data_IF_019880306857
#
_entry.id   IF_019880306857
#
_cell.length_a   1.000
_cell.length_b   1.000
_cell.length_c   1.000
_cell.angle_alpha   90.00
_cell.angle_beta   90.00
_cell.angle_gamma   90.00
#
_symmetry.space_group_name_H-M   'P 1'
#
loop_
_entity.id
_entity.type
_entity.pdbx_description
1 polymer ?
#
# COMPACT_ATOMS: atom_id res chain seq x y z
N UNK A 1 -61.00 10.00 -15.50
CA UNK A 1 -61.02 9.80 -17.30
C UNK A 1 -59.90 9.83 -17.80
N UNK A 2 -59.53 8.98 -18.72
CA UNK A 2 -58.28 8.82 -18.67
C UNK A 2 -57.14 10.01 -19.03
N UNK A 3 -55.61 9.22 -18.44
CA UNK A 3 -54.52 9.49 -18.83
C UNK A 3 -54.39 9.24 -20.73
N UNK A 4 -53.24 10.44 -21.02
CA UNK A 4 -52.85 10.65 -22.42
C UNK A 4 -51.32 9.87 -22.34
N UNK A 5 -50.90 8.80 -22.76
CA UNK A 5 -49.88 8.46 -23.80
C UNK A 5 -49.89 8.82 -25.01
N UNK A 6 -48.48 9.11 -25.30
CA UNK A 6 -47.81 9.25 -26.32
C UNK A 6 -46.77 8.63 -26.41
N UNK A 7 -47.06 8.16 -27.76
CA UNK A 7 -46.23 6.48 -28.67
C UNK A 7 -45.34 7.88 -29.31
N UNK A 8 -44.16 7.75 -29.63
CA UNK A 8 -42.96 8.11 -30.48
C UNK A 8 -42.37 7.00 -31.43
N UNK A 9 -42.77 6.70 -32.57
CA UNK A 9 -42.19 6.05 -33.73
C UNK A 9 -40.94 6.47 -34.48
N UNK A 10 -39.69 5.30 -34.01
CA UNK A 10 -38.38 5.81 -34.43
C UNK A 10 -38.67 4.86 -35.56
N UNK A 11 -38.19 5.56 -36.65
CA UNK A 11 -38.36 5.00 -38.23
C UNK A 11 -36.70 4.31 -38.38
N UNK A 12 -36.66 3.50 -38.53
CA UNK A 12 -35.62 2.61 -38.50
C UNK A 12 -35.09 2.84 -40.39
N UNK A 13 -33.99 3.36 -40.57
CA UNK A 13 -33.19 3.07 -41.89
C UNK A 13 -32.58 2.25 -42.23
N UNK A 14 -32.98 1.25 -43.25
CA UNK A 14 -32.12 -0.11 -43.89
C UNK A 14 -30.76 0.70 -44.71
N UNK A 15 -29.41 -0.01 -44.30
CA UNK A 15 -28.50 0.42 -45.14
C UNK A 15 -27.97 -1.14 -45.12
N UNK A 16 -28.44 -2.10 -46.49
CA UNK A 16 -28.03 -2.84 -46.97
C UNK A 16 -26.54 -2.92 -47.52
N UNK A 17 -25.25 -3.20 -46.48
CA UNK A 17 -24.38 -3.15 -47.07
C UNK A 17 -23.59 -5.08 -46.36
N UNK A 18 -23.64 -5.55 -47.95
CA UNK A 18 -22.70 -6.89 -47.84
C UNK A 18 -21.42 -7.13 -47.29
N UNK A 19 -21.54 -7.96 -46.02
CA UNK A 19 -20.73 -8.37 -45.24
C UNK A 19 -20.46 -9.32 -45.30
N UNK A 20 -19.34 -10.30 -45.53
CA UNK A 20 -18.92 -11.46 -45.25
C UNK A 20 -19.28 -11.65 -44.03
N UNK A 21 -19.99 -12.85 -43.63
CA UNK A 21 -20.46 -13.49 -42.25
C UNK A 21 -18.83 -13.92 -41.75
N UNK A 22 -18.24 -13.32 -41.22
CA UNK A 22 -17.27 -14.22 -39.90
C UNK A 22 -17.67 -15.10 -38.89
N UNK A 23 -17.73 -16.37 -39.12
CA UNK A 23 -18.20 -17.50 -38.13
C UNK A 23 -17.91 -17.62 -37.37
N UNK A 24 -17.98 -16.36 -36.02
CA UNK A 24 -17.05 -16.47 -34.82
C UNK A 24 -17.09 -17.99 -34.27
N UNK A 25 -15.82 -18.16 -34.36
CA UNK A 25 -15.89 -19.17 -33.67
C UNK A 25 -15.78 -19.22 -32.20
N UNK A 26 -16.77 -19.62 -31.33
CA UNK A 26 -17.00 -19.46 -29.99
C UNK A 26 -15.74 -20.55 -29.86
N UNK A 27 -14.92 -19.65 -28.75
CA UNK A 27 -13.63 -19.80 -28.28
C UNK A 27 -14.09 -21.35 -27.22
N UNK A 28 -13.88 -22.60 -27.16
CA UNK A 28 -14.24 -23.85 -25.90
C UNK A 28 -14.35 -23.06 -24.17
N UNK A 29 -15.95 -23.46 -24.28
CA UNK A 29 -15.72 -23.03 -22.77
C UNK A 29 -14.87 -23.30 -21.98
N UNK A 30 -13.97 -22.76 -21.14
CA UNK A 30 -12.80 -22.83 -20.12
C UNK A 30 -13.65 -24.05 -19.05
N UNK A 31 -13.02 -25.21 -18.46
CA UNK A 31 -13.52 -26.50 -18.09
C UNK A 31 -13.92 -25.90 -16.59
N UNK A 32 -15.36 -26.13 -16.20
CA UNK A 32 -15.91 -25.42 -15.46
C UNK A 32 -14.98 -25.55 -14.34
N UNK A 33 -15.00 -25.22 -13.53
CA UNK A 33 -14.43 -25.71 -11.56
C UNK A 33 -15.58 -26.03 -11.37
N UNK A 34 -14.55 -27.44 -10.69
CA UNK A 34 -15.63 -28.57 -10.03
C UNK A 34 -14.34 -28.34 -8.47
N UNK A 35 -15.53 -28.41 -7.52
CA UNK A 35 -15.18 -28.53 -6.32
C UNK A 35 -15.12 -30.20 -5.62
N UNK A 36 -15.54 -30.68 -6.31
CA UNK A 36 -15.79 -32.23 -5.88
C UNK A 36 -14.06 -32.85 -5.07
N UNK A 37 -14.51 -33.77 -4.81
CA UNK A 37 -12.96 -34.30 -4.02
C UNK A 37 -11.56 -33.14 -3.20
N UNK A 38 -12.69 -31.71 -3.33
CA UNK A 38 -11.38 -30.95 -2.52
C UNK A 38 -11.96 -31.13 -0.96
N UNK A 39 -11.30 -30.57 -0.32
CA UNK A 39 -11.38 -29.92 1.04
C UNK A 39 -10.99 -28.73 1.25
N UNK A 40 -11.50 -28.34 2.95
CA UNK A 40 -11.76 -26.75 3.17
C UNK A 40 -10.90 -27.28 4.41
N UNK A 41 -9.85 -26.48 4.96
CA UNK A 41 -9.53 -26.44 6.27
C UNK A 41 -10.00 -25.11 6.67
N UNK A 42 -10.41 -24.38 7.76
CA UNK A 42 -10.98 -23.51 8.78
C UNK A 42 -9.75 -23.42 9.36
N UNK A 43 -9.57 -21.95 9.23
CA UNK A 43 -8.74 -21.57 10.88
C UNK A 43 -10.17 -20.32 11.42
N UNK A 44 -9.60 -20.36 12.82
CA UNK A 44 -10.68 -19.68 13.91
C UNK A 44 -10.02 -18.38 14.65
N UNK A 45 -10.04 -17.63 14.88
CA UNK A 45 -9.56 -16.14 16.01
C UNK A 45 -10.85 -15.90 16.69
N UNK A 46 -10.73 -16.08 17.62
CA UNK A 46 -12.20 -15.75 18.54
C UNK A 46 -12.12 -14.74 19.55
N UNK A 47 -12.81 -13.67 19.84
CA UNK A 47 -12.64 -12.96 21.29
C UNK A 47 -13.18 -13.88 22.26
N UNK A 48 -12.59 -13.84 23.54
CA UNK A 48 -12.46 -14.63 24.62
C UNK A 48 -12.57 -16.07 25.06
N UNK A 49 -11.80 -16.54 23.80
CA UNK A 49 -11.52 -17.63 23.78
C UNK A 49 -9.98 -17.59 23.70
N UNK A 50 -9.16 -18.74 23.69
CA UNK A 50 -8.00 -19.60 23.56
C UNK A 50 -7.67 -19.66 21.90
N UNK A 51 -8.68 -19.49 20.29
CA UNK A 51 -8.21 -19.49 19.34
C UNK A 51 -7.69 -18.74 18.94
N UNK A 52 -6.62 -18.63 18.62
CA UNK A 52 -5.60 -17.25 17.60
C UNK A 52 -5.15 -18.28 16.35
N UNK A 53 -5.51 -18.17 15.25
CA UNK A 53 -5.63 -18.50 14.14
C UNK A 53 -5.14 -20.04 14.12
N UNK A 54 -6.43 -20.66 14.91
CA UNK A 54 -6.58 -21.77 15.51
C UNK A 54 -6.96 -22.88 14.29
N UNK A 55 -6.49 -23.91 13.24
CA UNK A 55 -7.00 -25.03 12.44
C UNK A 55 -8.42 -25.68 14.04
N UNK A 56 -9.62 -25.34 13.19
CA UNK A 56 -10.48 -26.00 14.13
C UNK A 56 -11.55 -27.45 13.23
N UNK A 57 -11.17 -26.89 12.29
CA UNK A 57 -11.91 -27.73 11.33
C UNK A 57 -11.59 -28.29 9.55
N UNK A 58 -11.96 -29.21 9.32
CA UNK A 58 -11.28 -29.82 8.44
C UNK A 58 -12.83 -30.44 7.38
N UNK A 59 -13.80 -29.56 6.14
CA UNK A 59 -14.38 -30.03 6.00
C UNK A 59 -14.33 -30.66 3.99
N UNK A 60 -15.26 -31.17 3.66
CA UNK A 60 -15.32 -31.53 2.21
C UNK A 60 -16.73 -30.57 2.02
N UNK A 61 -16.39 -30.47 0.68
CA UNK A 61 -17.60 -29.73 -0.22
C UNK A 61 -18.54 -30.99 -0.82
N UNK A 62 -20.20 -30.57 -0.34
CA UNK A 62 -20.91 -31.33 -0.37
C UNK A 62 -22.17 -30.67 -1.57
N UNK A 63 -22.73 -31.58 -2.18
CA UNK A 63 -23.80 -31.00 -2.75
C UNK A 63 -24.90 -30.17 -1.75
N UNK A 64 -25.39 -29.20 -1.88
CA UNK A 64 -26.16 -28.19 -1.74
C UNK A 64 -27.15 -27.74 -2.40
N UNK A 65 -28.44 -28.61 -2.50
CA UNK A 65 -29.79 -27.77 -3.26
C UNK A 65 -29.84 -26.38 -2.95
N UNK A 66 -30.96 -25.88 -4.01
CA UNK A 66 -31.42 -24.81 -3.77
C UNK A 66 -31.82 -23.94 -2.82
N UNK A 67 -31.00 -23.00 -2.00
CA UNK A 67 -30.90 -22.35 -0.55
C UNK A 67 -32.15 -21.47 -0.16
N UNK A 68 -32.95 -22.26 0.83
CA UNK A 68 -34.09 -21.37 1.30
C UNK A 68 -33.83 -19.43 1.56
N UNK A 69 -34.58 -18.44 1.47
CA UNK A 69 -34.45 -17.32 1.85
C UNK A 69 -34.08 -17.37 3.00
N UNK A 70 -34.50 -18.03 3.61
CA UNK A 70 -33.90 -17.92 5.32
C UNK A 70 -32.79 -18.52 5.88
N UNK A 71 -31.72 -19.48 4.69
CA UNK A 71 -30.52 -19.62 4.65
C UNK A 71 -29.54 -18.42 4.46
N UNK A 72 -28.76 -18.00 5.86
CA UNK A 72 -27.38 -17.02 4.69
C UNK A 72 -26.12 -18.08 4.16
N UNK A 73 -26.21 -17.40 2.62
CA UNK A 73 -25.31 -18.37 2.01
C UNK A 73 -24.51 -17.02 1.31
N UNK A 74 -23.10 -17.86 0.69
CA UNK A 74 -21.96 -16.78 0.30
C UNK A 74 -22.04 -17.54 -1.11
N UNK A 75 -22.50 -17.00 -2.33
CA UNK A 75 -22.44 -17.84 -3.51
C UNK A 75 -20.69 -17.09 -4.49
N UNK A 76 -20.00 -17.98 -4.78
CA UNK A 76 -18.88 -18.21 -5.23
C UNK A 76 -18.70 -18.54 -6.51
N UNK A 77 -18.46 -17.28 -7.41
CA UNK A 77 -18.62 -17.81 -8.92
C UNK A 77 -16.58 -17.49 -9.54
N UNK A 78 -16.33 -19.27 -9.29
CA UNK A 78 -15.00 -19.17 -9.89
C UNK A 78 -14.36 -18.76 -11.20
N UNK A 79 -15.66 -18.55 -12.20
CA UNK A 79 -14.84 -18.01 -13.67
C UNK A 79 -15.60 -16.04 -13.48
N UNK A 80 -15.44 -15.96 -12.28
CA UNK A 80 -15.28 -14.29 -12.29
C UNK A 80 -14.02 -13.57 -11.67
N UNK A 81 -12.88 -13.20 -11.88
CA UNK A 81 -11.56 -13.33 -11.75
C UNK A 81 -11.73 -11.57 -11.34
N UNK A 82 -11.07 -11.34 -10.70
CA UNK A 82 -10.81 -9.39 -10.33
C UNK A 82 -9.24 -9.06 -10.07
N UNK A 83 -8.55 -8.43 -9.48
CA UNK A 83 -7.36 -8.11 -9.44
C UNK A 83 -6.17 -9.23 -8.82
N UNK A 84 -5.45 -9.31 -9.28
CA UNK A 84 -4.16 -10.62 -8.61
C UNK A 84 -3.87 -9.67 -7.23
N UNK A 85 -3.80 -10.43 -6.09
CA UNK A 85 -2.79 -9.91 -4.66
C UNK A 85 -1.53 -9.74 -4.61
N UNK A 86 -0.90 -8.72 -4.80
CA UNK A 86 0.27 -8.94 -4.90
C UNK A 86 1.16 -8.93 -3.70
N UNK A 87 0.60 -8.66 -2.68
CA UNK A 87 0.78 -9.39 -1.13
C UNK A 87 0.38 -8.49 0.41
N UNK A 88 0.49 -8.88 1.31
CA UNK A 88 0.29 -8.38 2.64
C UNK A 88 2.03 -8.35 3.43
N UNK A 89 2.14 -7.17 3.86
CA UNK A 89 2.97 -6.61 4.81
C UNK A 89 2.89 -5.49 5.67
N UNK A 90 3.89 -5.27 6.17
CA UNK A 90 4.19 -4.14 7.34
C UNK A 90 5.60 -3.16 6.90
N UNK A 91 5.40 -2.07 7.67
CA UNK A 91 6.55 -0.72 7.28
C UNK A 91 8.08 -1.57 8.63
N UNK A 92 8.89 -1.72 7.51
CA UNK A 92 10.30 -1.85 8.12
C UNK A 92 10.88 -0.31 8.86
N UNK A 93 10.27 0.29 9.97
CA UNK A 93 10.84 1.57 9.92
C UNK A 93 12.00 1.04 10.76
N UNK A 94 12.54 2.28 10.97
CA UNK A 94 14.06 2.61 12.47
C UNK A 94 13.70 2.60 13.55
N UNK A 95 12.67 2.85 14.23
CA UNK A 95 11.27 2.06 15.33
C UNK A 95 11.93 0.49 15.60
N UNK A 96 10.77 -0.15 14.06
CA UNK A 96 11.08 -1.47 14.57
C UNK A 96 12.33 -2.23 14.48
N UNK A 97 13.10 -1.64 13.68
CA UNK A 97 14.97 -2.25 13.59
C UNK A 97 15.45 -1.78 14.70
N UNK A 98 15.55 -0.60 15.47
CA UNK A 98 15.64 -0.68 16.79
C UNK A 98 15.63 -1.28 18.16
N UNK A 99 13.95 -1.42 18.00
CA UNK A 99 13.46 -2.39 18.92
C UNK A 99 13.79 -3.50 18.98
N UNK A 100 13.69 -4.31 17.37
CA UNK A 100 13.92 -5.81 17.06
C UNK A 100 15.63 -5.96 17.48
N UNK A 101 16.81 -5.08 17.54
CA UNK A 101 17.76 -5.24 17.78
C UNK A 101 18.01 -5.10 19.13
N UNK A 102 17.12 -5.03 19.94
CA UNK A 102 17.51 -4.91 20.92
C UNK A 102 16.43 -6.50 22.09
N UNK A 103 16.31 -7.00 21.27
CA UNK A 103 15.30 -8.16 21.34
C UNK A 103 16.63 -8.95 21.63
N UNK A 104 16.30 -10.61 22.61
CA UNK A 104 17.03 -11.27 22.64
C UNK A 104 16.77 -12.13 21.72
N UNK A 105 18.15 -12.91 21.46
CA UNK A 105 17.76 -13.91 19.82
C UNK A 105 16.95 -14.82 19.23
N UNK A 106 16.27 -15.41 20.69
CA UNK A 106 15.42 -16.10 20.70
C UNK A 106 13.97 -15.70 20.12
N UNK A 107 13.88 -14.15 20.57
CA UNK A 107 12.56 -13.51 20.47
C UNK A 107 12.94 -12.88 19.13
N UNK A 108 14.05 -12.28 18.39
CA UNK A 108 14.37 -12.34 17.18
C UNK A 108 14.20 -13.41 15.90
N UNK A 109 14.41 -14.44 16.55
CA UNK A 109 13.97 -15.89 15.47
C UNK A 109 12.72 -16.38 15.51
N UNK A 110 11.75 -15.88 16.89
CA UNK A 110 10.23 -15.69 17.14
C UNK A 110 9.99 -14.89 16.28
N UNK A 111 10.12 -13.78 16.50
CA UNK A 111 9.17 -12.75 15.55
C UNK A 111 9.38 -12.78 14.06
N UNK A 112 10.11 -12.90 13.36
CA UNK A 112 11.12 -13.13 11.69
C UNK A 112 10.14 -14.27 11.77
N UNK A 113 10.00 -15.35 12.29
CA UNK A 113 9.49 -16.83 12.33
C UNK A 113 7.80 -16.25 12.20
N UNK A 114 7.10 -15.85 13.09
CA UNK A 114 5.91 -15.80 13.07
C UNK A 114 5.43 -14.25 11.68
N UNK A 115 6.13 -13.84 11.45
CA UNK A 115 5.70 -12.51 10.67
C UNK A 115 6.00 -13.16 8.93
N UNK A 116 7.16 -13.87 8.92
CA UNK A 116 7.41 -13.90 7.78
C UNK A 116 7.43 -15.33 6.82
N UNK A 117 7.79 -16.26 7.86
CA UNK A 117 7.70 -17.15 7.13
C UNK A 117 6.88 -18.29 6.64
N UNK A 118 6.34 -18.50 5.46
CA UNK A 118 5.70 -18.95 4.94
C UNK A 118 4.38 -19.96 5.08
N UNK A 119 4.97 -20.97 6.19
CA UNK A 119 5.16 -22.27 6.41
C UNK A 119 4.91 -22.19 8.03
N UNK A 120 5.50 -21.11 9.07
CA UNK A 120 5.90 -21.11 10.28
C UNK A 120 4.91 -20.18 11.24
N UNK A 121 4.69 -19.00 9.94
CA UNK A 121 3.81 -17.84 10.69
C UNK A 121 3.05 -17.24 9.42
N UNK A 122 2.37 -16.08 9.53
CA UNK A 122 1.58 -15.24 8.59
C UNK A 122 2.22 -15.13 7.36
N UNK A 123 3.29 -15.27 7.09
CA UNK A 123 3.81 -15.52 5.50
C UNK A 123 3.77 -13.92 4.94
N UNK A 124 4.48 -12.77 5.81
CA UNK A 124 4.21 -11.62 5.15
C UNK A 124 5.00 -11.36 3.72
N UNK A 125 4.41 -10.98 2.92
CA UNK A 125 5.53 -10.83 1.25
C UNK A 125 5.76 -9.65 0.82
N UNK A 126 5.05 -8.59 1.86
CA UNK A 126 5.27 -7.11 1.17
C UNK A 126 6.05 -6.11 2.26
N UNK A 127 6.87 -5.65 1.94
CA UNK A 127 7.64 -4.68 3.11
C UNK A 127 7.23 -3.06 2.70
N UNK A 128 7.03 -1.98 3.63
CA UNK A 128 7.83 -0.63 3.24
C UNK A 128 8.57 -0.17 4.24
N UNK A 129 9.48 0.73 3.31
CA UNK A 129 10.53 0.94 4.52
C UNK A 129 10.64 2.88 3.82
N UNK A 130 11.50 3.77 4.39
CA UNK A 130 11.85 4.94 4.38
C UNK A 130 12.69 5.56 3.41
N UNK A 131 12.89 6.27 2.55
CA UNK A 131 13.81 7.08 1.96
C UNK A 131 14.24 8.04 3.70
N UNK A 132 15.45 7.93 4.73
CA UNK A 132 15.90 8.44 5.17
C UNK A 132 14.76 8.59 6.43
N UNK A 133 15.08 9.56 7.13
CA UNK A 133 14.20 9.51 8.29
C UNK A 133 12.45 9.56 8.51
N UNK A 134 11.83 9.17 9.38
CA UNK A 134 10.48 9.40 9.81
C UNK A 134 10.01 9.84 10.77
N UNK A 135 8.65 9.80 11.72
CA UNK A 135 8.52 10.28 12.91
C UNK A 135 8.03 9.20 13.48
N UNK A 136 8.52 8.15 13.14
CA UNK A 136 9.16 6.47 14.02
C UNK A 136 10.69 6.24 13.67
N UNK A 137 11.34 7.14 13.37
CA UNK A 137 13.06 7.57 13.45
C UNK A 137 13.28 7.83 15.07
N UNK A 138 14.79 7.60 15.80
CA UNK A 138 14.92 8.18 16.85
C UNK A 138 15.50 9.74 16.87
N UNK A 139 15.29 10.28 15.58
CA UNK A 139 15.70 11.72 15.23
C UNK A 139 15.35 11.89 13.55
N UNK A 140 15.60 13.30 13.13
CA UNK A 140 15.28 13.70 11.83
C UNK A 140 16.40 13.75 11.29
N UNK A 141 16.85 13.11 10.24
CA UNK A 141 18.50 12.95 9.13
C UNK A 141 17.46 12.96 7.70
N UNK A 142 19.14 13.02 7.18
CA UNK A 142 19.34 12.09 5.67
C UNK A 142 20.32 11.88 5.31
N UNK A 143 20.34 11.08 3.92
CA UNK A 143 21.76 10.32 3.90
C UNK A 143 22.69 11.32 3.08
N UNK A 144 22.44 12.32 3.24
CA UNK A 144 23.46 13.77 2.72
C UNK A 144 23.88 15.13 3.48
N UNK A 145 24.92 15.05 3.80
CA UNK A 145 25.38 16.92 4.53
C UNK A 145 24.15 18.15 3.86
N UNK A 146 24.43 19.12 4.63
CA UNK A 146 23.68 19.99 4.03
C UNK A 146 24.51 20.58 3.03
N UNK A 147 23.04 20.98 2.29
CA UNK A 147 23.17 21.93 1.29
C UNK A 147 24.12 21.45 -0.16
N UNK A 148 24.44 20.09 0.28
CA UNK A 148 25.29 19.35 -1.25
C UNK A 148 24.33 18.59 -1.91
N UNK A 149 24.02 19.77 -3.19
CA UNK A 149 23.32 19.58 -4.41
C UNK A 149 23.89 18.42 -5.28
N UNK A 150 25.23 18.27 -5.14
CA UNK A 150 25.87 16.85 -6.15
C UNK A 150 25.97 15.95 -5.21
N UNK A 151 24.74 15.71 -4.35
CA UNK A 151 24.65 14.09 -3.39
C UNK A 151 25.98 13.74 -3.32
N UNK A 152 27.30 13.98 -3.60
CA UNK A 152 28.52 13.54 -3.16
C UNK A 152 28.45 12.79 -1.95
N UNK A 153 28.19 13.29 -0.71
CA UNK A 153 28.05 12.39 0.57
C UNK A 153 27.45 11.86 0.96
N UNK A 154 26.42 10.99 0.14
CA UNK A 154 24.96 10.60 0.30
C UNK A 154 25.73 9.24 0.76
N UNK A 155 25.40 9.02 2.10
CA UNK A 155 25.18 7.52 2.59
C UNK A 155 24.79 6.99 3.62
N UNK A 156 24.53 5.82 3.56
CA UNK A 156 23.71 4.75 4.34
C UNK A 156 23.86 4.48 5.72
N UNK A 157 25.09 4.85 6.00
CA UNK A 157 25.85 4.22 7.46
C UNK A 157 24.76 4.14 8.93
N UNK A 158 23.80 5.15 8.41
CA UNK A 158 22.80 5.47 9.62
C UNK A 158 21.89 4.05 9.51
N UNK A 159 21.28 3.27 8.12
CA UNK A 159 20.48 2.47 8.07
C UNK A 159 21.17 0.86 8.14
N UNK A 160 22.88 1.06 7.85
CA UNK A 160 23.82 -0.27 8.19
C UNK A 160 23.20 -0.69 9.79
N UNK A 161 23.35 0.53 10.48
CA UNK A 161 23.46 0.29 12.09
C UNK A 161 21.90 -0.99 12.43
N UNK A 162 21.35 -0.71 11.94
CA UNK A 162 19.85 -1.64 12.27
C UNK A 162 18.89 -1.99 10.92
N UNK A 163 18.52 -0.93 9.93
CA UNK A 163 17.59 -1.00 9.75
C UNK A 163 17.58 -2.08 8.17
N UNK A 164 18.56 -2.12 7.35
CA UNK A 164 19.59 -2.69 6.33
C UNK A 164 19.58 -4.44 6.94
N UNK A 165 20.20 -4.50 8.04
CA UNK A 165 20.40 -5.95 8.83
C UNK A 165 18.95 -6.67 8.74
N UNK A 166 18.04 -5.80 10.01
CA UNK A 166 16.36 -6.25 10.16
C UNK A 166 15.89 -6.18 8.58
N UNK A 167 15.79 -5.57 7.88
CA UNK A 167 15.13 -5.91 6.51
C UNK A 167 15.79 -7.14 5.73
N UNK A 168 17.07 -7.08 5.54
CA UNK A 168 17.84 -8.51 5.39
C UNK A 168 17.29 -9.87 5.78
N UNK A 169 17.17 -9.43 7.74
CA UNK A 169 16.66 -10.85 7.93
C UNK A 169 15.46 -11.47 7.83
N UNK A 170 14.22 -10.02 7.47
CA UNK A 170 13.00 -10.29 7.85
C UNK A 170 12.99 -10.98 5.95
N UNK A 171 13.65 -10.64 4.94
CA UNK A 171 13.72 -11.33 3.65
C UNK A 171 14.59 -12.62 3.76
N UNK A 172 15.01 -12.94 4.34
CA UNK A 172 15.56 -14.59 4.40
C UNK A 172 14.61 -14.82 5.04
N UNK A 173 13.58 -14.75 6.30
CA UNK A 173 12.51 -15.52 6.69
C UNK A 173 11.55 -15.53 5.81
N UNK A 174 10.97 -14.77 4.88
CA UNK A 174 10.58 -14.66 3.87
C UNK A 174 10.71 -15.70 2.35
N UNK A 175 11.76 -16.77 2.71
CA UNK A 175 12.03 -17.62 1.81
C UNK A 175 12.90 -16.96 0.66
N UNK A 176 14.05 -15.76 1.10
CA UNK A 176 14.88 -15.08 0.52
C UNK A 176 14.17 -14.18 -0.68
N UNK A 177 12.82 -13.74 -0.92
CA UNK A 177 11.92 -13.16 -1.49
C UNK A 177 11.49 -11.98 -0.65
N UNK A 178 11.52 -10.70 -0.73
CA UNK A 178 10.47 -9.63 0.18
C UNK A 178 10.28 -8.37 -0.63
N UNK A 179 8.97 -8.16 -1.32
CA UNK A 179 8.50 -7.32 -2.35
C UNK A 179 8.74 -6.05 -1.39
N UNK A 180 9.69 -5.60 -1.55
CA UNK A 180 9.89 -3.90 -1.36
C UNK A 180 9.84 -2.27 -1.42
N UNK A 181 8.76 -2.17 -0.88
CA UNK A 181 8.67 -0.42 -1.47
C UNK A 181 9.30 0.71 -0.63
N UNK A 182 9.37 2.06 -1.32
CA UNK A 182 9.68 3.29 -0.59
C UNK A 182 8.65 4.47 -0.40
N UNK A 183 9.12 5.05 0.99
CA UNK A 183 8.42 6.42 0.80
C UNK A 183 9.00 8.03 1.56
N UNK A 184 9.77 8.44 1.07
CA UNK A 184 10.18 9.73 1.65
C UNK A 184 8.91 10.55 2.47
N UNK A 185 9.42 10.79 3.51
CA UNK A 185 8.34 11.89 4.43
C UNK A 185 8.80 12.79 4.26
N UNK A 186 10.38 13.84 4.03
CA UNK A 186 10.69 14.99 3.57
C UNK A 186 11.43 14.92 2.79
N UNK A 187 12.12 15.79 1.69
CA UNK A 187 13.21 15.95 1.30
C UNK A 187 14.09 16.81 2.66
N UNK A 188 15.59 17.08 2.45
CA UNK A 188 16.49 17.70 2.93
C UNK A 188 15.76 19.12 2.83
N UNK A 189 16.29 19.41 4.42
CA UNK A 189 15.52 21.14 4.82
C UNK A 189 15.83 22.47 3.89
N UNK A 190 16.99 22.16 3.51
CA UNK A 190 17.62 23.01 2.17
C UNK A 190 16.94 23.09 0.85
N UNK A 191 16.49 21.72 0.96
CA UNK A 191 15.21 21.80 -0.34
C UNK A 191 14.05 22.36 -0.43
N UNK A 192 13.56 22.83 0.98
CA UNK A 192 12.06 23.56 1.37
C UNK A 192 12.24 24.73 1.51
N UNK A 193 10.76 25.56 1.28
CA UNK A 193 10.70 27.10 1.44
C UNK A 193 10.57 27.25 2.56
N UNK A 194 10.26 26.49 3.54
CA UNK A 194 10.36 26.29 5.10
C UNK A 194 11.85 26.20 5.99
N UNK A 195 12.79 25.54 5.14
CA UNK A 195 13.93 25.15 5.58
C UNK A 195 13.73 24.22 6.81
N UNK A 196 12.76 23.23 6.56
CA UNK A 196 12.56 22.50 7.86
C UNK A 196 12.43 20.93 7.13
N UNK A 197 12.49 20.26 7.34
CA UNK A 197 12.23 18.92 7.49
C UNK A 197 10.83 18.68 8.05
N UNK A 198 10.68 19.46 9.11
CA UNK A 198 9.30 19.01 9.58
C UNK A 198 7.78 20.24 9.64
N UNK A 199 6.76 19.97 9.96
CA UNK A 199 6.10 21.44 9.82
C UNK A 199 5.14 21.80 8.34
N UNK A 200 5.60 20.17 8.00
CA UNK A 200 5.25 20.49 5.89
C UNK A 200 6.37 21.83 5.75
N UNK A 201 5.66 22.57 4.34
CA UNK A 201 6.62 23.16 3.30
C UNK A 201 6.69 22.58 2.18
N UNK A 202 6.95 23.29 0.97
CA UNK A 202 6.84 22.79 -0.12
C UNK A 202 8.40 22.26 -0.67
N UNK A 203 8.65 21.13 -1.59
CA UNK A 203 10.03 21.14 -2.42
C UNK A 203 10.20 22.93 -3.09
N UNK A 204 11.32 23.67 -3.19
CA UNK A 204 11.30 24.59 -3.98
C UNK A 204 11.87 23.80 -5.59
N UNK A 205 11.39 25.08 -6.22
CA UNK A 205 11.51 24.75 -8.24
C UNK A 205 12.83 24.24 -8.26
N UNK A 206 13.36 25.01 -7.49
CA UNK A 206 15.18 24.69 -7.95
C UNK A 206 15.51 23.31 -7.59
N UNK A 207 15.25 22.42 -7.04
CA UNK A 207 15.56 21.18 -6.00
C UNK A 207 15.11 19.92 -6.65
N UNK A 208 14.09 20.64 -7.47
CA UNK A 208 12.73 19.48 -8.13
C UNK A 208 13.99 18.12 -8.94
N UNK A 209 15.44 18.61 -9.87
CA UNK A 209 15.61 17.76 -10.30
C UNK A 209 16.46 16.85 -9.27
N UNK A 210 17.30 17.54 -8.13
CA UNK A 210 18.12 17.10 -7.13
C UNK A 210 17.27 16.18 -6.11
N UNK A 211 16.45 16.17 -6.22
CA UNK A 211 15.23 15.86 -5.64
C UNK A 211 14.94 14.09 -5.96
N UNK A 212 14.64 14.03 -7.52
CA UNK A 212 14.47 13.23 -8.72
C UNK A 212 16.22 12.38 -8.65
N UNK A 213 17.07 12.71 -8.59
CA UNK A 213 18.32 12.32 -8.42
C UNK A 213 18.38 11.49 -6.89
N UNK A 214 18.40 11.97 -6.24
CA UNK A 214 18.14 11.33 -4.86
C UNK A 214 17.64 10.22 -4.66
N UNK A 215 15.86 10.30 -4.89
CA UNK A 215 15.28 9.11 -5.50
C UNK A 215 16.23 7.46 -6.24
N UNK A 216 17.26 8.26 -6.94
CA UNK A 216 18.18 7.35 -8.05
C UNK A 216 19.30 6.31 -7.33
N UNK A 217 19.46 7.75 -6.58
CA UNK A 217 20.22 7.27 -5.50
C UNK A 217 20.51 6.51 -4.45
N UNK A 218 19.39 6.97 -3.95
CA UNK A 218 18.84 5.81 -2.85
C UNK A 218 18.41 4.13 -3.33
N UNK A 219 17.74 4.01 -4.24
CA UNK A 219 17.58 3.28 -4.96
C UNK A 219 18.54 1.94 -5.17
N UNK A 220 19.64 2.81 -6.00
CA UNK A 220 20.49 1.92 -6.27
C UNK A 220 21.00 2.00 -4.97
N UNK A 221 21.59 2.44 -3.91
CA UNK A 221 22.61 2.35 -2.81
C UNK A 221 22.12 0.79 -2.35
N UNK A 222 20.50 0.52 -2.13
CA UNK A 222 19.97 -0.46 -1.14
C UNK A 222 20.16 -1.72 -2.32
N UNK A 223 19.68 -1.69 -3.09
CA UNK A 223 19.98 -2.65 -4.30
C UNK A 223 21.35 -3.23 -3.95
N UNK A 224 22.23 -2.66 -3.50
CA UNK A 224 23.81 -2.91 -3.99
C UNK A 224 24.00 -3.63 -2.57
N UNK A 225 23.26 -3.48 -1.70
CA UNK A 225 22.76 -3.93 -0.30
C UNK A 225 22.56 -5.37 -0.47
N UNK A 226 21.89 -5.43 -1.21
CA UNK A 226 21.23 -6.95 -1.57
C UNK A 226 19.37 -6.80 -1.14
N UNK A 227 18.90 -5.83 -1.32
CA UNK A 227 17.57 -5.57 -0.97
C UNK A 227 16.81 -4.50 -2.13
N UNK A 228 16.40 -5.92 -3.19
CA UNK A 228 15.97 -5.30 -4.69
C UNK A 228 14.51 -4.37 -3.93
N UNK A 229 14.25 -2.60 -4.65
CA UNK A 229 13.15 -2.38 -4.41
C UNK A 229 12.50 -2.20 -5.53
N UNK A 230 11.44 -2.64 -5.27
CA UNK A 230 10.21 -2.88 -5.99
C UNK A 230 9.59 -1.97 -6.19
N UNK A 231 9.63 -0.65 -6.01
CA UNK A 231 8.21 0.40 -5.94
C UNK A 231 8.48 1.61 -5.34
N UNK A 232 8.02 2.45 -5.49
CA UNK A 232 8.11 4.10 -4.47
C UNK A 232 7.07 4.73 -4.71
N UNK A 233 6.75 5.62 -3.80
CA UNK A 233 5.60 6.23 -3.81
C UNK A 233 6.16 8.12 -3.78
N UNK A 234 5.42 8.81 -4.27
CA UNK A 234 6.01 10.31 -4.56
C UNK A 234 6.59 11.19 -3.26
N UNK A 235 5.69 10.67 -2.19
CA UNK A 235 5.26 11.99 -0.92
C UNK A 235 4.81 11.35 -0.09
N UNK A 236 5.08 10.87 1.22
CA UNK A 236 4.54 10.10 2.35
C UNK A 236 3.27 11.20 2.63
N UNK A 237 2.10 11.27 2.57
CA UNK A 237 1.40 11.87 3.05
C UNK A 237 1.14 13.48 2.57
N UNK A 238 0.99 13.62 1.07
CA UNK A 238 1.54 14.81 0.77
C UNK A 238 0.42 16.22 0.88
N UNK A 239 -0.36 15.56 1.55
CA UNK A 239 -1.86 16.88 2.14
C UNK A 239 -1.70 16.82 3.70
N UNK A 240 -0.74 16.36 4.39
CA UNK A 240 -0.45 16.81 5.99
C UNK A 240 0.83 17.50 5.84
N UNK A 241 0.37 18.81 7.04
CA UNK A 241 1.58 19.19 7.64
C UNK A 241 1.65 18.57 8.91
N UNK A 242 2.45 18.08 9.12
CA UNK A 242 2.81 17.28 10.00
C UNK A 242 3.71 17.73 11.38
N UNK A 243 3.64 17.19 12.49
CA UNK A 243 4.73 17.43 13.32
C UNK A 243 6.04 17.52 13.89
N UNK A 244 6.34 15.88 12.08
CA UNK A 244 7.46 15.37 12.05
C UNK A 244 7.82 15.68 10.39
N UNK A 245 8.77 15.04 9.86
CA UNK A 245 8.87 15.06 8.56
C UNK A 245 7.82 15.34 7.70
N UNK A 246 7.30 15.73 6.60
CA UNK A 246 6.34 16.28 6.10
C UNK A 246 6.54 17.30 4.79
N UNK A 247 6.20 17.14 3.67
CA UNK A 247 6.29 17.71 2.60
C UNK A 247 5.00 18.01 1.78
N UNK A 248 4.57 19.21 1.37
CA UNK A 248 2.80 19.37 0.90
C UNK A 248 3.27 19.29 -0.52
N UNK A 249 2.79 18.83 -1.22
CA UNK A 249 1.97 18.61 -2.35
C UNK A 249 0.98 18.61 -3.18
N UNK A 250 -0.02 19.55 -3.70
CA UNK A 250 -1.25 19.67 -4.71
C UNK A 250 -0.94 18.45 -5.20
N UNK A 251 -1.98 18.47 -5.87
CA UNK A 251 -2.17 17.06 -7.17
C UNK A 251 -1.34 17.78 -8.11
N UNK A 252 -1.26 19.03 -8.70
CA UNK A 252 -0.52 19.12 -9.70
C UNK A 252 0.64 19.75 -9.58
N UNK A 253 1.31 19.83 -8.67
CA UNK A 253 2.63 20.01 -7.64
C UNK A 253 3.52 18.31 -7.66
N UNK A 254 2.49 17.44 -7.67
CA UNK A 254 3.23 16.13 -7.85
C UNK A 254 2.92 15.25 -9.57
N UNK A 255 1.81 15.88 -10.18
CA UNK A 255 1.68 15.47 -11.57
C UNK A 255 3.16 15.94 -12.31
N UNK A 256 3.42 17.67 -11.59
CA UNK A 256 4.07 18.27 -12.71
C UNK A 256 5.43 17.85 -11.99
N UNK A 257 5.59 17.33 -10.76
CA UNK A 257 7.21 17.01 -10.35
C UNK A 257 7.25 15.35 -11.04
N UNK A 258 6.41 14.49 -11.02
CA UNK A 258 7.02 13.01 -11.63
C UNK A 258 7.00 13.15 -13.19
N UNK A 259 5.77 14.11 -13.95
CA UNK A 259 6.25 14.45 -15.60
C UNK A 259 7.53 14.77 -16.00
N UNK A 260 7.66 15.93 -14.59
CA UNK A 260 9.36 16.55 -15.55
C UNK A 260 10.27 16.20 -14.99
N UNK A 261 10.19 15.78 -13.67
CA UNK A 261 11.74 15.30 -13.42
C UNK A 261 11.55 13.85 -12.73
N UNK A 262 10.62 13.38 -12.11
CA UNK A 262 10.99 12.07 -11.32
C UNK A 262 11.03 10.68 -12.26
N UNK A 263 10.05 11.05 -13.18
CA UNK A 263 9.54 9.70 -14.29
C UNK A 263 10.71 10.04 -15.41
N UNK A 264 11.22 10.89 -15.75
CA UNK A 264 11.93 10.54 -16.90
C UNK A 264 13.81 10.44 -15.99
N UNK A 265 13.84 10.88 -14.68
CA UNK A 265 15.20 10.48 -14.49
C UNK A 265 14.81 9.24 -14.03
N UNK A 266 14.16 8.66 -13.10
CA UNK A 266 13.84 6.69 -13.08
C UNK A 266 14.16 6.13 -14.08
N UNK A 267 13.69 6.85 -15.23
CA UNK A 267 13.87 6.26 -16.83
C UNK A 267 15.42 6.33 -17.41
N UNK A 268 16.09 7.21 -17.13
CA UNK A 268 16.97 8.05 -17.12
C UNK A 268 18.34 6.94 -16.49
N UNK A 269 18.14 6.67 -15.44
CA UNK A 269 18.77 5.83 -13.94
C UNK A 269 18.59 4.33 -14.63
N UNK A 270 17.53 4.16 -15.46
CA UNK A 270 17.57 2.39 -15.82
C UNK A 270 16.73 2.15 -14.98
N UNK A 271 15.34 2.47 -13.85
CA UNK A 271 15.05 1.91 -13.19
C UNK A 271 13.30 1.97 -13.34
N UNK A 272 12.75 2.34 -14.88
CA UNK A 272 11.85 2.08 -15.53
C UNK A 272 10.87 1.15 -14.84
N UNK A 273 11.29 0.05 -14.87
CA UNK A 273 10.94 -1.53 -13.90
C UNK A 273 9.91 -0.57 -12.69
N UNK A 274 10.08 -0.01 -12.05
CA UNK A 274 10.10 0.10 -10.53
C UNK A 274 8.47 0.74 -10.74
N UNK A 275 7.76 0.43 -9.24
CA UNK A 275 6.54 0.78 -9.89
C UNK A 275 6.31 2.05 -8.64
N UNK A 276 5.71 3.04 -9.90
CA UNK A 276 5.55 4.51 -9.04
C UNK A 276 4.31 4.81 -8.53
N UNK A 277 3.92 4.89 -7.25
CA UNK A 277 3.13 5.10 -6.71
C UNK A 277 2.67 6.56 -6.05
N UNK A 278 1.32 6.76 -6.56
CA UNK A 278 0.93 8.34 -6.04
C UNK A 278 0.03 8.51 -5.22
N UNK A 279 -0.10 9.74 -4.85
CA UNK A 279 -1.09 9.94 -3.66
C UNK A 279 -0.94 9.44 -2.02
N UNK A 280 -0.38 8.36 -1.98
CA UNK A 280 0.06 7.55 -0.47
C UNK A 280 -0.49 8.50 0.52
N UNK A 281 -1.80 8.31 0.60
CA UNK A 281 -2.54 9.39 1.39
C UNK A 281 -3.76 9.20 1.90
N UNK A 282 -4.88 9.62 2.83
CA UNK A 282 -5.95 9.21 2.89
C UNK A 282 -6.94 9.35 1.84
N UNK A 283 -8.08 7.87 1.59
CA UNK A 283 -9.35 7.58 0.78
C UNK A 283 -9.93 8.91 0.49
N UNK A 284 -10.13 10.31 1.56
CA UNK A 284 -10.82 11.42 1.31
C UNK A 284 -10.63 11.72 -0.14
N UNK A 285 -9.53 12.56 -0.51
CA UNK A 285 -9.35 12.64 -1.87
C UNK A 285 -9.10 12.19 -3.10
N UNK A 286 -8.81 10.72 -2.60
CA UNK A 286 -8.12 10.19 -3.46
C UNK A 286 -8.56 9.78 -5.35
N UNK A 287 -9.87 10.03 -5.33
CA UNK A 287 -10.51 10.20 -6.55
C UNK A 287 -10.16 11.52 -7.07
N UNK A 288 -10.05 12.34 -6.43
CA UNK A 288 -9.54 14.33 -7.20
C UNK A 288 -8.08 13.76 -7.37
N UNK A 289 -7.07 13.39 -6.77
CA UNK A 289 -5.65 12.89 -7.06
C UNK A 289 -5.62 11.99 -8.07
N UNK A 290 -6.62 11.12 -8.14
CA UNK A 290 -6.49 10.27 -9.38
C UNK A 290 -6.52 10.92 -10.94
N UNK A 291 -8.29 12.00 -10.60
CA UNK A 291 -7.61 12.73 -12.40
C UNK A 291 -7.03 13.12 -12.44
N UNK A 292 -6.18 14.13 -11.43
CA UNK A 292 -5.37 14.98 -11.64
C UNK A 292 -3.92 14.42 -12.30
N UNK A 293 -3.78 13.12 -11.77
CA UNK A 293 -2.46 12.32 -12.21
C UNK A 293 -2.74 11.60 -13.44
N UNK A 294 -3.99 10.98 -13.07
CA UNK A 294 -4.00 9.89 -14.52
C UNK A 294 -4.28 10.57 -15.84
N UNK A 295 -5.37 11.95 -16.01
CA UNK A 295 -6.00 12.45 -16.67
C UNK A 295 -4.86 13.65 -18.02
N UNK A 296 -3.64 13.63 -17.29
CA UNK A 296 -2.31 13.81 -17.81
C UNK A 296 -1.71 12.72 -18.01
N UNK A 297 -1.86 12.50 -19.99
CA UNK A 297 -1.00 11.12 -20.18
C UNK A 297 0.39 10.93 -20.29
N UNK A 298 0.96 12.19 -20.20
CA UNK A 298 2.38 12.52 -20.13
C UNK A 298 3.03 12.00 -18.93
N UNK A 299 2.16 12.84 -17.81
CA UNK A 299 2.14 11.95 -16.32
C UNK A 299 1.86 10.84 -16.11
N UNK A 300 0.91 9.77 -16.34
CA UNK A 300 0.04 8.57 -16.15
C UNK A 300 0.85 7.73 -16.56
N UNK A 301 1.72 8.24 -17.58
CA UNK A 301 2.82 6.91 -18.27
C UNK A 301 3.98 6.72 -17.25
N UNK A 302 3.83 7.49 -16.12
CA UNK A 302 5.03 6.89 -15.35
C UNK A 302 4.43 6.33 -14.21
N UNK A 303 3.17 6.33 -13.81
CA UNK A 303 2.26 6.09 -12.59
C UNK A 303 2.09 4.63 -12.52
N UNK A 304 2.31 3.50 -11.87
CA UNK A 304 1.58 2.36 -12.15
C UNK A 304 0.46 2.55 -11.10
N UNK A 305 0.08 2.92 -9.86
CA UNK A 305 -1.06 3.09 -9.25
C UNK A 305 -1.04 4.28 -8.45
N UNK A 306 -2.49 4.12 -7.45
CA UNK A 306 -1.89 5.22 -6.52
C UNK A 306 -2.61 4.39 -4.64
N UNK A 307 -1.40 4.73 -3.79
CA UNK A 307 -1.45 4.63 -2.42
C UNK A 307 -2.02 5.06 -1.82
N UNK A 308 -2.99 4.58 -0.83
CA UNK A 308 -3.50 4.83 0.40
C UNK A 308 -3.64 4.44 1.51
N UNK A 309 -4.26 5.29 2.39
CA UNK A 309 -3.57 5.58 3.88
C UNK A 309 -5.60 5.33 4.77
N UNK A 310 -5.74 5.25 6.24
CA UNK A 310 -7.36 4.80 6.39
C UNK A 310 -7.05 6.19 8.12
N UNK A 311 -6.66 7.35 7.78
CA UNK A 311 -6.50 8.05 8.80
C UNK A 311 -7.63 9.36 8.83
N UNK A 312 -8.61 9.29 7.69
CA UNK A 312 -9.48 10.28 7.27
C UNK A 312 -10.65 10.49 8.24
N UNK A 313 -10.84 9.12 9.19
CA UNK A 313 -11.68 9.14 10.44
C UNK A 313 -11.55 10.21 11.54
N UNK A 314 -10.80 10.72 11.76
CA UNK A 314 -10.20 11.78 12.15
C UNK A 314 -11.29 13.28 12.29
N UNK A 315 -11.62 13.17 11.10
CA UNK A 315 -12.07 14.06 10.62
C UNK A 315 -13.83 13.77 11.14
N UNK A 316 -14.65 12.89 11.63
CA UNK A 316 -15.44 12.49 11.93
C UNK A 316 -15.89 11.62 11.37
N UNK A 317 -16.16 11.50 9.66
CA UNK A 317 -16.30 10.70 8.67
C UNK A 317 -15.92 9.01 9.11
N UNK A 318 -16.84 8.28 8.45
CA UNK A 318 -16.50 6.89 8.41
C UNK A 318 -15.47 6.73 7.18
N UNK A 319 -14.86 5.01 7.29
CA UNK A 319 -13.71 5.12 6.37
C UNK A 319 -14.17 5.15 4.78
N UNK A 320 -13.43 5.74 3.96
CA UNK A 320 -13.85 6.16 2.41
C UNK A 320 -14.27 5.09 1.60
N UNK A 321 -14.61 3.86 1.81
CA UNK A 321 -14.24 3.00 0.66
C UNK A 321 -14.44 2.92 -0.61
N UNK A 322 -16.00 3.93 -0.62
CA UNK A 322 -16.27 4.30 -2.06
C UNK A 322 -15.63 5.26 -3.07
N UNK A 323 -14.67 6.32 -2.29
CA UNK A 323 -13.47 6.48 -3.01
C UNK A 323 -12.30 5.52 -3.58
N UNK A 324 -12.13 4.26 -2.66
CA UNK A 324 -11.47 3.66 -3.21
C UNK A 324 -12.07 2.71 -4.64
N UNK A 325 -13.41 2.82 -4.89
CA UNK A 325 -14.00 1.56 -5.49
C UNK A 325 -14.51 2.51 -7.04
N UNK A 326 -14.42 4.00 -6.81
CA UNK A 326 -14.74 4.96 -7.38
C UNK A 326 -13.28 5.07 -8.72
N UNK A 327 -12.47 5.13 -8.23
CA UNK A 327 -11.08 5.17 -8.85
C UNK A 327 -10.93 3.97 -9.29
N UNK A 328 -11.33 2.77 -8.82
CA UNK A 328 -11.05 1.51 -9.65
C UNK A 328 -11.69 1.74 -11.03
N UNK A 329 -12.78 2.01 -10.58
CA UNK A 329 -14.00 1.85 -12.05
C UNK A 329 -13.61 2.77 -12.97
N UNK A 330 -13.11 4.22 -11.96
CA UNK A 330 -12.50 5.07 -13.44
C UNK A 330 -11.24 4.42 -13.89
N UNK A 331 -10.44 4.31 -13.44
CA UNK A 331 -9.20 3.95 -14.34
C UNK A 331 -8.38 2.76 -13.62
N UNK A 332 -9.63 1.50 -14.69
CA UNK A 332 -8.78 0.40 -14.38
C UNK A 332 -8.04 -0.23 -14.83
N UNK A 333 -7.05 0.25 -15.32
CA UNK A 333 -5.36 0.11 -15.93
C UNK A 333 -4.42 0.32 -14.64
N UNK A 334 -4.78 1.08 -13.57
CA UNK A 334 -4.07 1.39 -12.32
C UNK A 334 -3.90 0.54 -11.07
N UNK A 335 -3.57 0.27 -10.49
CA UNK A 335 -3.60 -0.46 -9.13
C UNK A 335 -3.60 0.39 -8.45
N UNK A 336 -4.58 -0.12 -7.53
CA UNK A 336 -4.71 0.51 -5.72
C UNK A 336 -3.61 -0.58 -4.76
N UNK A 337 -3.08 0.11 -4.14
CA UNK A 337 -2.71 -0.19 -2.99
C UNK A 337 -2.48 0.32 -1.41
N UNK A 338 -3.02 -0.29 -0.37
CA UNK A 338 -3.47 0.09 0.94
C UNK A 338 -1.40 0.43 1.66
N UNK A 339 -1.43 1.65 1.79
CA UNK A 339 0.50 2.05 1.84
C UNK A 339 0.38 2.08 3.15
N UNK A 340 -0.70 2.10 4.25
CA UNK A 340 -0.53 2.57 5.32
C UNK A 340 -1.30 2.60 6.67
N UNK A 341 -1.62 1.95 7.19
CA UNK A 341 -2.46 2.27 8.70
C UNK A 341 -1.99 1.49 9.92
N UNK A 342 -2.36 2.42 11.05
CA UNK A 342 -2.19 2.18 12.35
C UNK A 342 -3.42 1.97 13.36
N UNK A 343 -3.88 1.57 14.75
CA UNK A 343 -4.48 2.31 15.68
C UNK A 343 -3.39 3.43 16.21
N UNK A 344 -3.75 4.65 16.22
CA UNK A 344 -3.51 5.46 16.60
C UNK A 344 -3.47 5.82 18.22
N UNK A 345 -2.58 6.76 18.76
CA UNK A 345 -3.05 7.28 20.43
C UNK A 345 -3.03 5.84 21.32
N UNK A 346 -1.84 5.55 21.07
CA UNK A 346 -1.31 4.16 21.83
C UNK A 346 -1.31 4.35 23.44
N UNK A 347 -2.20 3.43 23.81
CA UNK A 347 -2.45 3.53 25.81
C UNK A 347 -1.62 1.88 25.91
N UNK A 348 -1.28 1.92 26.73
CA UNK A 348 -0.62 0.49 27.70
C UNK A 348 -1.85 -0.66 27.49
N UNK A 349 -2.56 -0.04 28.75
CA UNK A 349 -4.22 -0.95 29.03
C UNK A 349 -4.87 -0.92 27.85
N UNK A 350 -4.52 -0.73 25.90
CA UNK A 350 -5.75 -1.05 25.25
C UNK A 350 -5.06 -2.11 24.73
N UNK A 351 -3.47 -2.72 24.87
CA UNK A 351 -3.04 -3.88 24.44
C UNK A 351 -3.99 -5.30 24.89
N UNK A 352 -4.47 -6.17 23.75
CA UNK A 352 -5.00 -6.87 23.15
C UNK A 352 -6.93 -6.51 23.27
N UNK A 353 -6.89 -5.27 23.42
CA UNK A 353 -8.20 -4.59 22.91
C UNK A 353 -8.86 -5.38 21.58
N UNK A 354 -10.00 -6.36 21.44
CA UNK A 354 -10.46 -6.94 20.08
C UNK A 354 -10.37 -6.08 19.07
N UNK A 355 -11.26 -5.11 19.41
CA UNK A 355 -11.74 -4.04 18.61
C UNK A 355 -10.45 -3.38 17.60
N UNK A 356 -9.50 -3.63 18.03
CA UNK A 356 -8.02 -3.28 17.37
C UNK A 356 -8.01 -4.06 15.89
N UNK A 357 -8.00 -5.29 15.95
CA UNK A 357 -8.12 -6.28 15.12
C UNK A 357 -9.58 -6.39 14.30
N UNK A 358 -10.49 -5.98 14.77
CA UNK A 358 -11.93 -5.93 13.90
C UNK A 358 -11.61 -4.37 13.08
N UNK A 359 -11.10 -3.58 13.12
CA UNK A 359 -10.68 -2.32 12.24
C UNK A 359 -9.90 -3.10 11.15
N UNK A 360 -8.76 -3.46 11.40
CA UNK A 360 -7.78 -4.03 10.92
C UNK A 360 -8.82 -4.85 9.56
N UNK A 361 -9.15 -6.49 10.17
CA UNK A 361 -10.32 -7.10 9.07
C UNK A 361 -11.44 -6.50 8.76
N UNK A 362 -12.19 -5.18 9.06
CA UNK A 362 -13.01 -4.47 8.35
C UNK A 362 -12.70 -3.61 7.21
N UNK A 363 -11.30 -3.58 7.58
CA UNK A 363 -10.88 -2.43 6.50
C UNK A 363 -10.27 -3.36 5.33
N UNK A 364 -9.43 -4.47 5.74
CA UNK A 364 -8.45 -5.65 4.31
C UNK A 364 -10.04 -5.64 3.80
N UNK A 365 -11.03 -6.46 4.71
CA UNK A 365 -11.93 -6.63 3.58
C UNK A 365 -12.94 -6.05 2.35
N UNK A 366 -13.18 -5.09 2.84
CA UNK A 366 -13.76 -3.46 2.24
C UNK A 366 -12.57 -2.91 0.83
N UNK A 367 -11.48 -2.82 1.31
CA UNK A 367 -10.42 -2.70 0.32
C UNK A 367 -9.83 -3.32 -0.85
N UNK A 368 -9.68 -5.00 -0.28
CA UNK A 368 -10.05 -6.18 -1.43
C UNK A 368 -11.27 -5.94 -2.24
N UNK A 369 -12.31 -5.42 -1.50
CA UNK A 369 -13.72 -5.68 -2.47
C UNK A 369 -13.58 -4.49 -3.09
N UNK A 370 -12.70 -3.46 -3.10
CA UNK A 370 -12.27 -2.48 -3.85
C UNK A 370 -11.76 -2.18 -4.78
N UNK A 371 -10.97 -3.51 -5.49
CA UNK A 371 -9.85 -3.44 -6.23
C UNK A 371 -8.39 -3.52 -5.47
N UNK A 372 -7.95 -3.31 -4.29
CA UNK A 372 -6.87 -3.21 -4.15
C UNK A 372 -6.10 -4.44 -3.93
N UNK A 373 -4.62 -4.30 -4.28
CA UNK A 373 -3.92 -5.66 -4.75
C UNK A 373 -3.07 -5.92 -3.81
N UNK A 374 -2.62 -4.81 -2.63
CA UNK A 374 -1.99 -4.50 -1.89
C UNK A 374 -2.16 -4.41 -0.33
N UNK A 375 -1.94 -4.60 0.73
CA UNK A 375 -2.18 -4.03 1.72
C UNK A 375 -1.21 -4.17 3.01
N UNK A 376 -0.64 -2.99 3.19
CA UNK A 376 0.72 -2.37 4.20
C UNK A 376 0.00 -1.67 5.45
N UNK A 377 0.39 -3.02 6.23
CA UNK A 377 0.17 -2.26 8.11
C UNK A 377 1.75 -1.61 8.36
N UNK A 378 1.44 -0.61 9.47
CA UNK A 378 2.39 0.15 9.90
C UNK A 378 3.38 0.02 10.52
N UNK A 379 3.94 0.03 11.61
CA UNK A 379 5.18 -0.62 12.35
C UNK A 379 5.00 -2.22 12.39
N UNK A 380 5.78 -2.54 12.29
CA UNK A 380 5.78 -4.17 12.42
C UNK A 380 6.17 -5.08 14.24
N UNK A 381 6.70 -3.58 14.51
CA UNK A 381 7.21 -3.94 16.49
C UNK A 381 7.22 -2.41 16.92
N UNK A 382 6.98 -2.44 17.22
CA UNK A 382 7.26 -1.10 18.30
C UNK A 382 7.38 -1.58 20.07
N UNK A 383 8.17 -0.91 21.03
CA UNK A 383 8.07 -1.15 22.29
C UNK A 383 6.91 -1.05 22.81
N UNK A 384 7.14 -1.53 24.26
CA UNK A 384 5.90 -1.05 25.24
C UNK A 384 5.39 0.21 25.35
N UNK A 385 6.18 1.05 24.89
CA UNK A 385 5.59 2.65 24.74
C UNK A 385 4.97 2.99 23.42
N UNK A 386 5.04 2.40 22.65
CA UNK A 386 4.60 2.65 21.08
C UNK A 386 5.24 3.25 20.32
N UNK A 387 7.00 3.32 20.63
CA UNK A 387 7.83 3.81 20.11
C UNK A 387 8.89 3.05 19.70
N UNK A 388 9.68 3.24 19.08
CA UNK A 388 10.40 4.92 19.44
C UNK A 388 9.58 5.89 18.41
N UNK A 389 9.49 7.06 18.94
CA UNK A 389 9.26 8.18 17.88
C UNK A 389 9.90 9.55 18.21
N UNK A 390 10.24 10.55 17.33
CA UNK A 390 11.08 11.36 17.97
C UNK A 390 10.27 12.81 18.23
N UNK A 391 8.78 12.67 17.91
CA UNK A 391 7.87 13.40 18.26
C UNK A 391 6.82 12.87 19.45
N UNK A 392 6.83 11.97 19.72
CA UNK A 392 5.88 11.47 20.45
C UNK A 392 4.43 10.53 20.15
N UNK A 393 4.65 10.99 18.50
CA UNK A 393 3.43 10.14 17.73
C UNK A 393 3.43 8.91 17.95
N UNK A 394 2.77 7.78 19.25
CA UNK A 394 2.97 6.80 19.50
C UNK A 394 1.38 5.89 18.93
N UNK A 395 1.64 4.57 18.26
CA UNK A 395 1.05 3.91 17.66
C UNK A 395 0.72 2.21 17.90
N UNK A 396 -0.38 1.79 17.96
CA UNK A 396 -0.31 0.59 18.13
C UNK A 396 0.45 -0.79 16.90
N UNK A 397 1.10 -1.75 17.32
CA UNK A 397 1.54 -2.23 16.50
C UNK A 397 1.32 -3.52 16.85
N UNK A 398 1.22 -4.69 15.82
CA UNK A 398 0.30 -6.14 15.57
C UNK A 398 1.53 -7.06 16.77
#
# INVERSE_FOLDING_TARGET
MQTQDFFLVLASLLVAGGGRAAVAQTAPAAPGYSAAGRQVQVYTTADKTELRLTATDKLAFQPLPQPMETQPAVFVDPTRTFQTMLGIGGALTDAAAETFAKLPKAQQQEFMRAYYSPTGGIGYTLARTSIHSSDFSSGSYTYVADNDRALKTFSLKHDEQFRIPFIKQAQAAAGGKLTTYVSPWSPPAWMKDNQSMLQGGKLLPEFRQVWADYYVKFIKAYEQQGIPIWGLTVQNEPMAKQRWESCLFTAEDERDFVKGYLGPTLKKGGLSDKKLIGWDHNRDLMYQRASTLFDDPEASQYYWGLGFHWYETWTGSTMQFDNVRRVHEAYPDKNLIFTEGCVESFKRDGVGNWALGERYGNSMINDFNAGTVAWTDWNVLLDETGGPNHVGNFCYAP
#
